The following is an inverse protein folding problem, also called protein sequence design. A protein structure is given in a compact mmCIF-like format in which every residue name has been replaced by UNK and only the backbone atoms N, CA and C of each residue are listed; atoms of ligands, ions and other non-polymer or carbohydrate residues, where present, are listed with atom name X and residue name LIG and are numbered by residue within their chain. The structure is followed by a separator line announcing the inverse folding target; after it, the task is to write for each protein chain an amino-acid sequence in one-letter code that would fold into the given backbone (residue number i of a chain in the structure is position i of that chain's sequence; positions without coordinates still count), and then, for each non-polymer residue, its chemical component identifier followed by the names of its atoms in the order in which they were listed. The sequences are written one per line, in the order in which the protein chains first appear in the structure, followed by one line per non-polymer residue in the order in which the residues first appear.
data_IF_646908131189
#
_entry.id   IF_646908131189
#
_cell.length_a   1.000
_cell.length_b   1.000
_cell.length_c   1.000
_cell.angle_alpha   90.00
_cell.angle_beta   90.00
_cell.angle_gamma   90.00
#
_symmetry.space_group_name_H-M   'P 1'
#
loop_
_entity.id
_entity.type
_entity.pdbx_description
1 polymer ?
#
# COMPACT_ATOMS: atom_id res chain seq x y z
N UNK A 1 -11.90 6.62 -6.13
CA UNK A 1 -10.83 5.79 -5.85
C UNK A 1 -10.69 6.10 -4.59
N UNK A 2 -10.21 5.18 -3.61
CA UNK A 2 -9.89 5.82 -2.06
C UNK A 2 -8.16 5.95 -1.33
N UNK A 3 -7.97 6.97 -0.78
CA UNK A 3 -6.52 6.79 -0.16
C UNK A 3 -6.23 5.76 0.47
N UNK A 4 -5.18 4.78 0.43
CA UNK A 4 -4.93 3.53 1.15
C UNK A 4 -5.47 2.06 0.37
N UNK A 5 -6.51 2.63 -0.26
CA UNK A 5 -6.85 0.99 -1.16
C UNK A 5 -6.12 0.73 -1.78
N UNK A 6 -6.10 -0.75 -1.83
CA UNK A 6 -5.01 -1.43 -2.69
C UNK A 6 -5.98 -1.86 -3.97
N UNK A 7 -5.22 -1.48 -5.38
CA UNK A 7 -4.88 -1.86 -6.87
C UNK A 7 -3.80 -2.71 -7.21
N UNK A 8 -4.79 -3.41 -8.72
CA UNK A 8 -4.05 -3.75 -9.42
C UNK A 8 -3.88 -3.14 -11.03
N UNK A 9 -2.71 -3.36 -11.58
CA UNK A 9 -2.48 -3.25 -12.53
C UNK A 9 -2.99 -3.83 -13.70
N UNK A 10 -3.90 -3.31 -14.89
CA UNK A 10 -4.77 -3.93 -15.88
C UNK A 10 -4.04 -4.21 -17.22
N UNK A 11 -2.97 -3.42 -17.12
CA UNK A 11 -1.78 -3.28 -18.15
C UNK A 11 -0.63 -3.70 -17.57
N UNK A 12 0.18 -4.49 -18.89
CA UNK A 12 2.07 -4.10 -18.47
C UNK A 12 2.72 -3.10 -18.74
N UNK A 13 3.67 -2.06 -18.38
CA UNK A 13 3.90 -1.20 -18.68
C UNK A 13 5.47 -0.91 -18.03
N UNK A 14 6.50 -0.03 -18.52
CA UNK A 14 7.79 0.47 -18.03
C UNK A 14 7.87 1.52 -16.93
N UNK A 15 8.11 1.87 -16.16
CA UNK A 15 8.82 2.65 -15.20
C UNK A 15 10.49 3.07 -15.29
N UNK A 16 10.97 4.19 -14.95
CA UNK A 16 12.15 4.51 -14.71
C UNK A 16 12.75 5.18 -13.75
N UNK A 17 13.60 3.84 -13.03
CA UNK A 17 14.25 4.07 -11.69
C UNK A 17 14.96 5.78 -11.97
N UNK A 18 14.78 6.58 -11.49
CA UNK A 18 14.98 8.27 -11.09
C UNK A 18 16.96 7.98 -11.00
N UNK A 19 16.70 7.15 -9.71
CA UNK A 19 18.21 6.45 -8.99
C UNK A 19 19.13 6.17 -10.23
N UNK A 20 18.46 5.51 -10.67
CA UNK A 20 19.70 4.28 -11.75
C UNK A 20 19.64 4.33 -13.32
N UNK A 21 19.13 5.22 -13.59
CA UNK A 21 17.67 5.57 -15.03
C UNK A 21 17.52 3.55 -15.93
N UNK A 22 16.92 2.75 -14.54
CA UNK A 22 17.16 1.73 -15.24
C UNK A 22 15.86 1.94 -15.16
N UNK A 23 15.44 1.13 -16.69
CA UNK A 23 14.06 0.52 -17.13
C UNK A 23 13.56 -0.19 -15.62
N UNK A 24 12.41 -0.32 -15.40
CA UNK A 24 11.62 -1.49 -14.64
C UNK A 24 10.38 -1.65 -15.59
N UNK A 25 10.15 -3.19 -15.24
CA UNK A 25 8.96 -3.57 -15.98
C UNK A 25 8.00 -3.63 -14.55
N UNK A 26 6.58 -3.02 -14.97
CA UNK A 26 5.34 -3.07 -13.87
C UNK A 26 4.61 -4.47 -14.68
N UNK A 27 4.16 -5.25 -14.18
CA UNK A 27 3.15 -6.47 -14.78
C UNK A 27 1.99 -6.03 -14.83
N UNK A 28 1.37 -6.78 -15.92
CA UNK A 28 -0.39 -7.13 -15.29
C UNK A 28 -0.42 -7.99 -14.05
N UNK A 29 -1.16 -7.05 -13.61
CA UNK A 29 -1.48 -7.95 -12.37
C UNK A 29 -0.49 -7.39 -10.81
N UNK A 30 0.16 -6.96 -11.16
CA UNK A 30 1.29 -6.37 -9.88
C UNK A 30 0.45 -5.23 -9.58
N UNK A 31 0.42 -5.54 -8.22
CA UNK A 31 -0.10 -4.38 -7.20
C UNK A 31 0.14 -3.06 -6.76
N UNK A 32 -0.45 -2.09 -6.45
CA UNK A 32 -0.35 -1.03 -5.82
C UNK A 32 -1.45 -0.34 -4.41
N UNK A 33 -0.82 0.27 -3.74
CA UNK A 33 -1.76 1.28 -2.79
C UNK A 33 -1.65 2.73 -3.16
N UNK A 34 -2.95 2.96 -3.67
CA UNK A 34 -3.13 4.59 -3.61
C UNK A 34 -2.59 5.50 -2.04
N UNK A 35 -1.62 6.26 -2.82
CA UNK A 35 -1.10 7.41 -1.73
C UNK A 35 -1.37 8.58 -2.25
N UNK A 36 -1.08 9.80 -1.19
CA UNK A 36 -1.10 11.13 -1.34
C UNK A 36 -0.31 11.32 -2.74
N UNK A 37 0.96 10.74 -3.21
CA UNK A 37 1.87 10.97 -4.21
C UNK A 37 1.59 10.44 -5.63
N UNK A 38 0.84 9.24 -5.56
CA UNK A 38 0.83 8.29 -6.61
C UNK A 38 0.28 7.01 -6.49
N UNK A 39 0.83 5.51 -6.90
CA UNK A 39 0.39 4.22 -7.18
C UNK A 39 1.51 3.75 -6.47
N UNK A 40 2.03 3.61 -5.41
CA UNK A 40 3.27 3.04 -4.50
C UNK A 40 2.94 1.09 -4.73
N UNK A 41 3.46 1.05 -6.04
CA UNK A 41 3.79 -0.71 -5.90
C UNK A 41 4.70 -1.32 -4.72
N UNK A 42 3.84 -2.40 -4.59
CA UNK A 42 4.28 -3.30 -3.53
C UNK A 42 4.53 -4.61 -3.91
N UNK A 43 4.84 -5.32 -5.07
CA UNK A 43 5.50 -6.44 -5.36
C UNK A 43 5.51 -6.42 -6.85
N UNK A 44 6.39 -7.18 -7.69
CA UNK A 44 6.82 -7.11 -8.84
C UNK A 44 8.26 -6.43 -9.15
N UNK A 45 9.29 -6.21 -10.32
CA UNK A 45 10.15 -5.73 -10.11
C UNK A 45 9.93 -4.41 -9.74
N UNK A 46 9.06 -3.40 -10.19
CA UNK A 46 8.37 -2.41 -9.83
C UNK A 46 8.48 -1.96 -7.86
N UNK A 47 8.51 -2.77 -7.42
CA UNK A 47 8.27 -3.00 -5.95
C UNK A 47 9.18 -1.40 -5.21
N UNK A 48 8.59 -0.85 -4.55
CA UNK A 48 8.83 0.49 -4.13
C UNK A 48 9.56 1.50 -4.82
N UNK A 49 8.24 1.54 -6.01
CA UNK A 49 8.48 2.69 -6.58
C UNK A 49 7.13 3.38 -6.99
N UNK A 50 6.72 4.67 -7.12
CA UNK A 50 5.67 5.78 -6.95
C UNK A 50 5.12 5.69 -8.75
N UNK A 51 4.07 5.71 -9.10
CA UNK A 51 3.91 5.87 -10.31
C UNK A 51 2.62 7.01 -10.04
N UNK A 52 3.39 8.18 -10.30
CA UNK A 52 2.42 9.27 -10.56
C UNK A 52 1.11 9.25 -10.94
N UNK A 53 0.15 10.03 -9.90
CA UNK A 53 -0.92 10.00 -10.94
C UNK A 53 -1.46 10.39 -12.35
N UNK A 54 -2.12 10.75 -13.32
CA UNK A 54 -2.71 11.33 -13.81
C UNK A 54 -3.17 12.71 -13.27
N UNK A 55 -3.52 14.02 -13.95
CA UNK A 55 -4.42 14.58 -13.41
C UNK A 55 -6.33 13.79 -13.29
N UNK A 56 -6.84 13.17 -14.09
CA UNK A 56 -7.59 12.53 -13.92
C UNK A 56 -7.90 11.47 -13.07
N UNK A 57 -7.34 10.88 -12.67
CA UNK A 57 -6.81 10.22 -11.68
C UNK A 57 -6.70 10.79 -10.16
N UNK A 58 -6.08 11.81 -10.27
CA UNK A 58 -6.20 12.62 -9.15
C UNK A 58 -7.33 13.29 -8.32
N UNK A 59 -7.81 13.90 -9.28
CA UNK A 59 -9.28 14.41 -9.14
C UNK A 59 -10.02 12.76 -8.20
N UNK A 60 -10.03 11.72 -9.19
CA UNK A 60 -11.04 10.61 -9.06
C UNK A 60 -10.80 10.00 -7.55
N UNK A 61 -9.71 10.43 -6.82
CA UNK A 61 -9.20 10.07 -5.36
C UNK A 61 -10.71 10.71 -4.64
N UNK A 62 -11.45 10.03 -3.80
CA UNK A 62 -12.29 10.35 -2.62
C UNK A 62 -12.78 9.61 -1.48
N UNK A 63 -12.44 9.95 -0.62
CA UNK A 63 -12.30 9.42 0.97
C UNK A 63 -11.26 8.86 1.13
N UNK A 64 -11.13 7.86 2.28
CA UNK A 64 -10.15 6.97 2.92
C UNK A 64 -10.35 5.37 2.84
N UNK A 65 -9.74 5.02 2.78
CA UNK A 65 -9.81 3.26 2.61
C UNK A 65 -8.99 2.49 4.18
N UNK A 66 -9.63 2.72 5.56
CA UNK A 66 -8.85 3.03 6.60
C UNK A 66 -9.13 1.01 6.58
N UNK A 67 -9.45 0.02 6.16
CA UNK A 67 -9.15 -0.99 6.34
C UNK A 67 -7.84 -1.63 5.42
N UNK A 68 -7.96 -0.70 4.91
CA UNK A 68 -6.73 -1.12 3.42
C UNK A 68 -5.66 -0.33 4.25
N UNK A 69 -5.65 0.58 4.83
CA UNK A 69 -4.29 1.46 5.65
C UNK A 69 -3.95 0.40 6.51
N UNK A 70 -4.98 -0.27 7.52
CA UNK A 70 -4.34 -0.62 8.88
C UNK A 70 -3.76 -1.83 8.27
N UNK A 71 -4.14 -2.66 7.39
CA UNK A 71 -4.05 -3.71 6.71
C UNK A 71 -2.09 -3.40 6.35
N UNK A 72 -2.16 -2.59 5.42
CA UNK A 72 -0.85 -1.98 5.25
C UNK A 72 0.11 -1.30 6.12
N UNK A 73 -0.22 -0.88 7.03
CA UNK A 73 0.73 -0.53 8.64
C UNK A 73 1.05 -1.75 9.26
N UNK A 74 -0.04 -2.94 9.19
CA UNK A 74 0.70 -4.01 10.03
C UNK A 74 1.30 -4.73 9.07
N UNK A 75 1.07 -5.15 8.03
CA UNK A 75 1.73 -5.69 7.13
C UNK A 75 3.34 -4.92 7.17
N UNK A 76 3.65 -3.79 7.14
CA UNK A 76 4.56 -3.18 7.15
C UNK A 76 5.59 -3.51 8.84
N UNK A 77 4.68 -3.51 9.59
CA UNK A 77 5.21 -3.67 11.00
C UNK A 77 5.80 -5.15 11.54
N UNK A 78 5.23 -6.25 10.69
CA UNK A 78 5.57 -7.48 10.82
C UNK A 78 6.49 -7.54 10.44
N UNK A 79 6.91 -6.91 8.42
CA UNK A 79 8.18 -6.78 8.15
C UNK A 79 9.29 -6.53 8.54
N UNK A 80 9.04 -5.41 8.93
CA UNK A 80 9.85 -4.60 9.85
C UNK A 80 10.58 -5.09 11.03
N UNK A 81 9.63 -5.62 11.63
CA UNK A 81 9.75 -5.87 13.32
C UNK A 81 9.43 -7.44 14.06
N UNK A 82 8.69 -8.44 12.97
CA UNK A 82 7.95 -9.51 13.38
C UNK A 82 7.29 -9.68 14.08
N UNK A 83 6.14 -8.33 14.00
CA UNK A 83 5.25 -8.20 15.22
C UNK A 83 4.29 -9.51 15.67
N UNK A 84 3.67 -10.30 14.32
CA UNK A 84 2.98 -11.13 14.48
C UNK A 84 3.70 -12.15 15.26
N UNK A 85 4.83 -12.97 15.36
CA UNK A 85 5.67 -13.79 16.60
C UNK A 85 5.89 -12.89 17.85
N UNK A 86 5.54 -11.99 17.90
CA UNK A 86 5.32 -11.22 19.33
C UNK A 86 3.74 -10.80 19.34
N UNK A 87 2.82 -11.09 18.68
CA UNK A 87 1.84 -10.67 18.92
C UNK A 87 1.15 -12.22 19.68
N UNK A 88 1.69 -13.42 19.26
CA UNK A 88 0.93 -14.24 19.37
C UNK A 88 1.35 -15.55 20.47
N UNK A 89 2.42 -14.82 21.15
CA UNK A 89 3.12 -14.37 23.10
C UNK A 89 2.55 -14.36 23.72
N UNK A 90 1.17 -13.33 23.08
CA UNK A 90 0.17 -12.54 24.07
C UNK A 90 -0.67 -12.84 23.65
N UNK A 91 -1.01 -14.35 23.15
CA UNK A 91 -2.69 -14.33 22.22
C UNK A 91 -3.61 -13.26 21.82
N UNK A 92 -2.75 -12.28 21.38
CA UNK A 92 -2.90 -11.47 20.65
C UNK A 92 -3.35 -11.60 18.87
N UNK A 93 -4.97 -12.00 18.42
CA UNK A 93 -5.05 -12.05 16.48
C UNK A 93 -4.62 -10.99 15.79
N UNK A 94 -4.29 -11.00 14.67
CA UNK A 94 -3.80 -10.19 13.93
C UNK A 94 -5.07 -9.17 13.36
N UNK A 95 -6.13 -9.87 13.69
CA UNK A 95 -7.22 -9.12 13.08
C UNK A 95 -7.67 -8.17 14.46
N UNK A 96 -7.20 -8.69 15.41
CA UNK A 96 -7.32 -7.56 16.63
C UNK A 96 -6.25 -5.92 16.83
N UNK A 97 -5.07 -6.60 16.35
CA UNK A 97 -4.15 -5.93 15.96
C UNK A 97 -4.62 -4.50 15.08
N UNK A 98 -5.09 -5.09 13.63
CA UNK A 98 -5.36 -4.55 12.64
C UNK A 98 -6.89 -3.62 12.59
N UNK A 99 -7.83 -3.97 13.42
CA UNK A 99 -9.33 -3.69 13.86
C UNK A 99 -8.41 -2.27 14.85
N UNK A 100 -7.76 -2.57 15.95
CA UNK A 100 -7.13 -1.19 16.79
C UNK A 100 -6.79 0.09 16.08
N UNK A 101 -5.45 -0.51 14.71
CA UNK A 101 -4.78 0.08 14.16
C UNK A 101 -6.26 1.09 13.06
N UNK A 102 -7.14 0.49 12.82
CA UNK A 102 -8.38 1.15 12.35
C UNK A 102 -9.16 1.69 13.00
N UNK A 103 -9.74 1.75 13.53
CA UNK A 103 -10.16 2.80 14.82
C UNK A 103 -9.69 3.65 15.43
N UNK A 104 -8.20 3.82 15.24
CA UNK A 104 -7.27 4.88 15.72
C UNK A 104 -7.10 5.74 14.43
N UNK A 105 -7.07 5.11 13.38
CA UNK A 105 -6.99 6.10 11.76
C UNK A 105 -8.46 6.57 11.58
N UNK A 106 -9.60 6.19 11.87
CA UNK A 106 -11.30 6.82 12.11
C UNK A 106 -11.26 7.92 12.92
N UNK A 107 -10.55 7.44 14.27
CA UNK A 107 -10.59 8.77 15.41
C UNK A 107 -9.64 9.92 14.67
N UNK A 108 -8.40 10.13 13.76
CA UNK A 108 -7.49 10.70 13.62
C UNK A 108 -7.52 11.54 12.06
N UNK A 109 -7.74 10.61 11.01
CA UNK A 109 -8.31 11.50 9.58
C UNK A 109 -9.44 11.57 9.10
#
# INVERSE_FOLDING_TARGET
MKLGQRIKFDKTFEITSELSNKKLKVAKGDSAIVTKRGYRIINGEGRGKIVAFTKEEKESIKGLDYENMAMAIYERLDREFDIKEHLDNYDIYEEECIDSIMDFLLDVL
#
